data_IF_699150359656
#
_entry.id   IF_699150359656
#
_cell.length_a   1.000
_cell.length_b   1.000
_cell.length_c   1.000
_cell.angle_alpha   90.00
_cell.angle_beta   90.00
_cell.angle_gamma   90.00
#
_symmetry.space_group_name_H-M   'P 1'
#
loop_
_entity.id
_entity.type
_entity.pdbx_description
1 polymer ?
#
# COMPACT_ATOMS: atom_id res chain seq x y z
N UNK A 1 10.43 -13.29 -11.91
CA UNK A 1 10.85 -12.35 -11.60
C UNK A 1 11.77 -11.94 -10.32
N UNK A 2 13.20 -11.02 -10.40
CA UNK A 2 13.96 -11.49 -9.55
C UNK A 2 13.43 -10.83 -8.06
N UNK A 3 12.58 -9.70 -8.26
CA UNK A 3 12.24 -9.12 -6.78
C UNK A 3 11.15 -10.02 -6.50
N UNK A 4 10.14 -9.98 -6.82
CA UNK A 4 9.58 -11.57 -6.05
C UNK A 4 9.95 -12.50 -5.27
N UNK A 5 11.08 -13.22 -6.08
CA UNK A 5 11.75 -14.36 -5.65
C UNK A 5 12.58 -14.08 -4.17
N UNK A 6 13.05 -12.77 -4.55
CA UNK A 6 14.44 -12.23 -3.44
C UNK A 6 13.74 -11.88 -2.06
N UNK A 7 12.50 -11.44 -2.38
CA UNK A 7 11.41 -10.92 -1.20
C UNK A 7 11.09 -12.15 -0.46
N UNK A 8 10.70 -13.33 -1.24
CA UNK A 8 10.16 -14.71 -0.89
C UNK A 8 11.47 -15.17 0.24
N UNK A 9 12.66 -15.50 -0.87
CA UNK A 9 13.73 -15.89 -0.08
C UNK A 9 13.87 -14.94 1.42
N UNK A 10 13.51 -13.52 1.39
CA UNK A 10 13.83 -12.75 3.10
C UNK A 10 13.11 -13.10 3.47
N UNK A 11 11.60 -13.52 3.00
CA UNK A 11 10.41 -14.16 4.08
C UNK A 11 11.00 -15.33 5.12
N UNK A 12 11.98 -16.29 4.49
CA UNK A 12 12.18 -17.53 4.44
C UNK A 12 13.34 -17.39 5.52
N UNK A 13 14.24 -16.36 4.77
CA UNK A 13 15.58 -16.47 5.58
C UNK A 13 15.19 -15.91 6.81
N UNK A 14 14.51 -14.62 7.28
CA UNK A 14 14.01 -14.18 8.68
C UNK A 14 12.80 -14.92 9.23
N UNK A 15 12.66 -16.46 8.43
CA UNK A 15 11.40 -16.65 9.33
C UNK A 15 10.30 -16.47 9.53
N UNK A 16 9.65 -15.66 8.40
CA UNK A 16 8.59 -14.70 8.62
C UNK A 16 8.23 -13.70 9.21
N UNK A 17 9.66 -13.59 10.17
CA UNK A 17 9.74 -11.84 10.55
C UNK A 17 9.73 -10.78 10.05
N UNK A 18 10.13 -10.81 8.85
CA UNK A 18 10.18 -10.26 7.54
C UNK A 18 8.67 -9.55 6.79
N UNK A 19 8.42 -8.96 6.57
CA UNK A 19 6.72 -8.72 6.28
C UNK A 19 6.74 -7.93 5.38
N UNK A 20 6.17 -7.33 4.16
CA UNK A 20 5.51 -6.64 3.26
C UNK A 20 3.65 -6.82 3.18
N UNK A 21 3.90 -5.45 2.75
CA UNK A 21 2.82 -4.79 2.06
C UNK A 21 2.78 -4.45 0.72
N UNK A 22 1.53 -4.54 0.00
CA UNK A 22 1.72 -4.96 -1.90
C UNK A 22 0.54 -3.73 -1.71
N UNK A 23 0.74 -2.21 -2.48
CA UNK A 23 -0.01 -1.87 -3.29
C UNK A 23 -0.41 -2.63 -4.88
N UNK A 24 -1.38 -2.97 -5.64
CA UNK A 24 -1.14 -3.35 -6.85
C UNK A 24 -2.68 -2.81 -7.56
N UNK A 25 -2.64 -2.36 -8.29
CA UNK A 25 -3.88 -1.42 -8.95
C UNK A 25 -4.64 -3.02 -9.68
N UNK A 26 -5.83 -3.04 -10.01
CA UNK A 26 -6.86 -3.88 -10.77
C UNK A 26 -6.45 -3.90 -12.01
N UNK A 27 -6.13 -3.14 -12.30
CA UNK A 27 -5.96 -3.03 -14.10
C UNK A 27 -4.52 -3.63 -14.43
N UNK A 28 -3.70 -3.99 -13.26
CA UNK A 28 -1.78 -4.56 -13.36
C UNK A 28 -2.45 -6.24 -13.18
N UNK A 29 -2.77 -6.51 -11.98
CA UNK A 29 -3.25 -7.85 -11.65
C UNK A 29 -4.50 -8.37 -13.26
N UNK A 30 -5.28 -7.40 -13.83
CA UNK A 30 -5.90 -8.12 -15.19
C UNK A 30 -4.79 -8.52 -16.22
N UNK A 31 -3.77 -7.59 -16.60
CA UNK A 31 -2.40 -8.15 -17.27
C UNK A 31 -1.60 -8.65 -16.96
N UNK A 32 -1.60 -9.04 -15.63
CA UNK A 32 -0.53 -10.45 -14.94
C UNK A 32 -1.44 -11.35 -15.32
N UNK A 33 -2.95 -11.71 -15.12
CA UNK A 33 -3.90 -12.72 -15.57
C UNK A 33 -3.34 -12.88 -17.25
N UNK A 34 -3.77 -12.23 -17.85
CA UNK A 34 -3.69 -12.45 -18.95
C UNK A 34 -2.36 -12.46 -20.21
N UNK A 35 -1.40 -12.02 -19.36
CA UNK A 35 -0.03 -12.05 -20.08
C UNK A 35 1.48 -12.44 -19.21
N UNK A 36 0.72 -12.47 -18.85
CA UNK A 36 2.29 -13.24 -17.53
C UNK A 36 1.63 -13.73 -16.04
N UNK A 37 1.26 -15.01 -16.11
CA UNK A 37 0.47 -15.58 -14.90
C UNK A 37 0.92 -16.15 -14.21
N UNK A 38 2.60 -16.20 -14.34
CA UNK A 38 3.77 -16.93 -13.85
C UNK A 38 4.11 -15.30 -12.81
N UNK A 39 3.61 -14.29 -13.11
CA UNK A 39 4.23 -13.36 -12.10
C UNK A 39 3.09 -12.96 -11.21
N UNK A 40 1.92 -13.46 -11.41
CA UNK A 40 0.39 -13.67 -10.61
C UNK A 40 1.09 -14.84 -9.79
N UNK A 41 1.44 -15.73 -10.01
CA UNK A 41 1.64 -16.90 -9.17
C UNK A 41 2.68 -16.92 -8.12
N UNK A 42 3.77 -15.86 -8.28
CA UNK A 42 4.81 -15.14 -7.33
C UNK A 42 4.43 -14.77 -6.32
N UNK A 43 2.87 -13.88 -7.09
CA UNK A 43 2.07 -12.67 -5.98
C UNK A 43 1.14 -13.75 -5.11
N UNK A 44 1.04 -14.89 -5.54
CA UNK A 44 0.04 -16.27 -4.56
C UNK A 44 1.13 -16.73 -3.58
N UNK A 45 1.97 -16.55 -4.28
CA UNK A 45 3.09 -17.65 -3.22
C UNK A 45 3.42 -16.87 -2.29
N UNK A 46 3.76 -15.53 -2.36
CA UNK A 46 4.09 -14.37 -1.64
C UNK A 46 2.67 -14.55 -0.33
N UNK A 47 1.51 -14.49 -1.25
CA UNK A 47 0.28 -14.55 -0.19
C UNK A 47 0.15 -15.43 1.04
N UNK A 48 0.61 -16.52 0.40
CA UNK A 48 0.77 -17.77 0.85
C UNK A 48 1.21 -18.10 2.20
N UNK A 49 2.93 -17.37 2.25
CA UNK A 49 3.38 -17.05 3.30
C UNK A 49 2.90 -16.30 4.56
N UNK A 50 1.62 -15.72 4.84
CA UNK A 50 1.08 -15.28 5.81
C UNK A 50 2.08 -14.08 6.01
N UNK A 51 2.58 -13.49 5.46
CA UNK A 51 3.93 -12.42 5.90
C UNK A 51 3.40 -11.16 4.97
N UNK A 52 2.87 -11.25 3.91
CA UNK A 52 2.53 -10.33 2.60
C UNK A 52 0.59 -9.73 3.09
N UNK A 53 0.81 -8.72 2.84
CA UNK A 53 -0.44 -7.96 2.83
C UNK A 53 -0.97 -7.33 1.80
N UNK A 54 -1.99 -7.58 0.80
CA UNK A 54 -2.46 -6.92 -0.22
C UNK A 54 -3.74 -5.42 -0.05
N UNK A 55 -2.57 -3.89 -0.28
CA UNK A 55 -3.64 -3.23 0.34
C UNK A 55 -5.16 -2.91 -1.28
N UNK A 56 -6.06 -2.10 -0.46
CA UNK A 56 -7.03 -1.54 -1.03
C UNK A 56 -6.66 -0.64 -2.11
N UNK A 57 -7.29 -0.23 -2.96
CA UNK A 57 -6.89 1.47 -3.95
C UNK A 57 -8.00 1.25 -4.93
N UNK A 58 -7.91 2.17 -5.99
CA UNK A 58 -9.05 2.24 -6.83
C UNK A 58 -7.98 1.41 -7.57
N UNK A 59 -9.45 0.43 -8.44
CA UNK A 59 -9.11 -0.39 -9.42
C UNK A 59 -8.55 -0.42 -10.75
N UNK A 60 -8.48 1.36 -11.13
CA UNK A 60 -8.21 1.77 -12.13
C UNK A 60 -6.69 2.76 -12.01
N UNK A 61 -6.43 2.83 -10.87
CA UNK A 61 -5.39 3.57 -10.15
C UNK A 61 -6.20 5.26 -10.53
N UNK A 62 -7.23 5.69 -10.59
CA UNK A 62 -8.02 6.43 -10.89
C UNK A 62 -8.11 7.80 -9.90
N UNK A 63 -8.45 8.77 -10.14
CA UNK A 63 -8.88 9.89 -9.47
C UNK A 63 -9.94 10.43 -9.04
N UNK A 64 -10.98 9.20 -9.11
CA UNK A 64 -12.46 8.95 -8.98
C UNK A 64 -13.17 9.30 -7.54
N UNK A 65 -12.28 9.75 -6.81
CA UNK A 65 -12.57 10.02 -5.41
C UNK A 65 -13.03 11.97 -5.43
N UNK A 66 -11.93 12.58 -6.73
CA UNK A 66 -12.31 13.95 -6.79
C UNK A 66 -13.42 14.48 -7.78
N UNK A 67 -14.10 13.39 -8.31
CA UNK A 67 -15.13 13.60 -9.83
C UNK A 67 -16.40 13.10 -9.44
N UNK A 68 -16.33 11.96 -8.87
CA UNK A 68 -17.57 10.58 -8.71
C UNK A 68 -16.94 10.00 -7.74
N UNK A 69 -18.23 9.82 -6.48
CA UNK A 69 -18.34 9.09 -5.15
C UNK A 69 -18.44 7.72 -5.46
N UNK A 70 -19.42 7.60 -6.51
CA UNK A 70 -20.44 6.75 -6.81
C UNK A 70 -19.43 5.53 -7.57
N UNK A 71 -17.97 6.45 -9.03
CA UNK A 71 -17.13 5.63 -9.23
C UNK A 71 -15.93 5.03 -8.25
N UNK A 72 -16.13 5.83 -7.57
CA UNK A 72 -14.67 5.76 -6.48
C UNK A 72 -15.05 4.43 -5.82
N UNK A 73 -16.11 4.36 -5.17
CA UNK A 73 -16.75 3.51 -4.31
C UNK A 73 -16.68 1.75 -4.83
N UNK A 74 -17.52 1.70 -6.50
CA UNK A 74 -17.10 0.51 -7.08
C UNK A 74 -15.85 0.55 -7.80
N UNK A 75 -14.87 1.80 -7.77
CA UNK A 75 -14.10 0.71 -8.23
C UNK A 75 -12.64 0.17 -6.79
N UNK A 76 -13.11 0.44 -5.71
CA UNK A 76 -12.46 -0.06 -4.46
C UNK A 76 -13.38 -1.16 -4.45
N UNK A 77 -15.16 -1.25 -4.14
CA UNK A 77 -15.10 -2.93 -4.17
C UNK A 77 -14.68 -3.86 -5.16
N UNK A 78 -14.73 -3.55 -6.21
CA UNK A 78 -14.16 -4.06 -7.57
C UNK A 78 -12.80 -4.22 -7.46
N UNK A 79 -11.99 -3.43 -6.75
CA UNK A 79 -11.04 -4.31 -6.37
C UNK A 79 -10.30 -4.67 -5.22
N UNK A 80 -11.30 -4.32 -4.27
CA UNK A 80 -11.36 -5.65 -2.88
C UNK A 80 -12.23 -7.15 -3.17
N UNK A 81 -12.55 -7.43 -4.62
CA UNK A 81 -13.48 -8.51 -4.63
C UNK A 81 -12.22 -9.52 -5.66
N UNK A 82 -11.43 -8.18 -6.18
CA UNK A 82 -10.04 -8.84 -7.19
C UNK A 82 -8.96 -9.23 -6.22
N UNK A 83 -9.17 -8.54 -5.14
CA UNK A 83 -8.13 -9.48 -3.91
C UNK A 83 -8.13 -10.60 -3.33
N UNK A 84 -9.55 -11.11 -3.03
CA UNK A 84 -9.99 -12.22 -2.24
C UNK A 84 -10.07 -13.25 -3.31
N UNK A 85 -10.58 -12.80 -4.62
CA UNK A 85 -10.57 -13.37 -5.83
C UNK A 85 -8.99 -14.70 -6.01
N UNK A 86 -8.05 -13.32 -6.51
CA UNK A 86 -6.42 -13.73 -6.48
C UNK A 86 -5.75 -14.17 -5.59
N UNK A 87 -5.91 -13.50 -4.54
CA UNK A 87 -4.93 -14.02 -2.69
C UNK A 87 -5.79 -14.84 -1.74
N UNK A 88 -6.73 -14.55 -1.97
CA UNK A 88 -7.90 -14.97 -0.98
C UNK A 88 -7.85 -14.00 0.40
N UNK A 89 -7.16 -13.09 0.20
CA UNK A 89 -7.17 -11.91 1.46
C UNK A 89 -8.18 -11.03 1.50
N UNK A 90 -9.10 -10.05 2.26
CA UNK A 90 -9.85 -9.01 2.93
C UNK A 90 -8.79 -7.76 2.93
N UNK A 91 -8.74 -7.03 1.92
CA UNK A 91 -7.84 -5.93 2.72
C UNK A 91 -8.28 -4.94 3.58
N UNK A 92 -7.35 -4.60 4.78
CA UNK A 92 -8.49 -3.69 5.84
C UNK A 92 -7.53 -3.05 5.78
N UNK A 93 -6.52 -2.26 4.79
CA UNK A 93 -5.91 -1.03 4.54
C UNK A 93 -5.69 -0.49 3.19
N UNK A 94 -6.19 0.60 3.21
CA UNK A 94 -6.93 1.95 2.12
C UNK A 94 -5.60 2.66 2.04
N UNK A 95 -5.68 2.51 0.62
CA UNK A 95 -4.36 3.61 -0.19
C UNK A 95 -5.27 4.48 -1.25
N UNK A 96 -5.33 5.76 -0.82
CA UNK A 96 -5.82 6.08 -1.94
C UNK A 96 -4.49 6.56 -3.22
N UNK A 97 -5.15 6.78 -4.56
CA UNK A 97 -4.53 7.01 -5.68
C UNK A 97 -3.81 8.30 -5.31
N UNK A 98 -2.12 8.33 -5.34
CA UNK A 98 -1.60 9.49 -5.16
C UNK A 98 -1.45 9.72 -4.05
N UNK A 99 -1.86 9.34 -3.07
CA UNK A 99 -2.02 9.51 -1.38
C UNK A 99 -2.56 10.37 -0.92
N UNK A 100 -3.26 11.31 -2.08
CA UNK A 100 -4.31 12.18 -2.13
C UNK A 100 -5.15 12.34 -0.97
N UNK A 101 -5.27 13.18 -0.32
CA UNK A 101 -6.20 12.74 1.20
C UNK A 101 -6.83 14.19 1.66
N UNK A 102 -7.89 14.36 1.95
CA UNK A 102 -8.89 15.30 3.21
C UNK A 102 -9.83 14.11 4.23
N UNK A 103 -10.41 15.19 5.02
CA UNK A 103 -10.88 14.37 5.89
C UNK A 103 -12.55 13.85 5.77
N UNK A 104 -12.78 13.92 4.36
CA UNK A 104 -13.86 13.88 3.91
C UNK A 104 -13.56 12.34 3.33
N UNK A 105 -12.50 12.09 2.54
CA UNK A 105 -12.28 10.50 2.67
C UNK A 105 -12.43 9.82 3.54
N UNK A 106 -11.60 10.18 4.64
CA UNK A 106 -11.38 9.20 5.75
C UNK A 106 -12.85 9.09 6.09
N UNK A 107 -13.61 10.00 6.04
CA UNK A 107 -14.73 9.80 6.06
C UNK A 107 -15.91 9.01 5.71
N UNK A 108 -15.80 8.93 3.94
CA UNK A 108 -16.11 8.13 3.29
C UNK A 108 -15.39 6.36 3.47
N UNK A 109 -14.43 6.13 3.64
CA UNK A 109 -13.41 4.97 3.93
C UNK A 109 -14.14 4.27 4.98
N UNK A 110 -14.36 5.35 5.95
CA UNK A 110 -15.03 4.87 7.08
C UNK A 110 -17.22 4.25 7.55
N UNK A 111 -17.68 5.04 6.27
CA UNK A 111 -18.45 4.54 5.80
C UNK A 111 -19.07 3.52 5.08
N UNK A 112 -17.89 3.11 3.95
CA UNK A 112 -17.66 2.06 3.09
C UNK A 112 -17.75 0.82 4.11
N UNK A 113 -16.75 0.88 5.09
CA UNK A 113 -16.37 -0.07 6.54
C UNK A 113 -15.19 -1.12 5.73
N UNK A 114 -15.09 -1.75 6.14
CA UNK A 114 -14.01 -3.44 5.79
C UNK A 114 -12.56 -2.67 6.73
N UNK A 115 -12.73 -1.35 6.68
CA UNK A 115 -10.80 -0.63 7.03
C UNK A 115 -10.48 -0.78 8.20
N UNK A 116 -9.93 -0.82 8.43
CA UNK A 116 -8.79 -0.08 9.81
C UNK A 116 -7.93 1.09 9.55
N UNK A 117 -7.19 1.01 8.49
CA UNK A 117 -5.99 2.03 8.56
C UNK A 117 -6.40 2.28 7.22
N UNK A 118 -6.10 4.08 6.69
CA UNK A 118 -5.89 4.76 5.62
C UNK A 118 -4.79 5.29 5.94
N UNK A 119 -3.55 5.62 4.57
CA UNK A 119 -2.28 5.99 4.15
C UNK A 119 -2.26 7.49 3.87
N UNK A 120 -1.56 8.09 3.62
CA UNK A 120 -1.35 9.42 3.04
C UNK A 120 0.18 9.91 3.38
N UNK A 121 -0.10 10.84 2.49
CA UNK A 121 1.77 11.38 2.19
C UNK A 121 2.31 12.15 3.92
N UNK A 122 3.05 12.07 4.01
CA UNK A 122 3.77 12.85 5.19
C UNK A 122 4.43 13.45 4.83
N UNK A 123 3.93 15.01 3.79
CA UNK A 123 4.69 15.92 4.12
C UNK A 123 5.02 17.12 5.08
N UNK A 124 6.11 18.15 5.42
CA UNK A 124 6.50 18.95 6.20
C UNK A 124 5.30 19.51 6.56
N UNK A 125 4.29 20.43 5.74
CA UNK A 125 3.47 21.33 5.67
C UNK A 125 2.38 20.18 6.29
N UNK A 126 2.29 19.05 6.29
CA UNK A 126 0.79 18.46 6.87
C UNK A 126 1.08 18.18 7.93
N UNK A 127 2.11 17.56 8.49
CA UNK A 127 2.70 17.39 10.01
C UNK A 127 3.06 18.46 10.79
N UNK A 128 3.93 19.45 10.19
CA UNK A 128 3.88 20.74 11.62
C UNK A 128 5.15 19.95 12.24
N UNK A 129 5.06 19.79 13.34
CA UNK A 129 6.00 19.58 14.38
C UNK A 129 5.59 17.84 14.74
N UNK A 130 5.09 17.35 13.92
CA UNK A 130 4.68 15.86 13.97
C UNK A 130 5.29 14.85 13.14
N UNK A 131 6.05 13.61 13.56
CA UNK A 131 6.59 12.70 12.78
C UNK A 131 5.72 11.75 12.36
N UNK A 132 6.18 11.41 10.78
CA UNK A 132 5.13 10.45 10.29
C UNK A 132 5.61 8.99 10.86
N UNK A 133 6.17 8.84 11.73
CA UNK A 133 6.68 7.32 12.20
C UNK A 133 5.42 7.18 13.46
N UNK A 134 4.54 7.99 13.75
CA UNK A 134 3.88 7.29 14.65
C UNK A 134 2.15 7.38 13.87
N UNK A 135 1.88 6.02 14.32
CA UNK A 135 0.05 6.50 13.64
C UNK A 135 -0.96 7.48 14.36
N UNK A 136 -1.52 8.20 13.68
CA UNK A 136 -2.68 8.76 13.69
C UNK A 136 -3.63 8.96 13.72
N UNK A 137 -4.65 9.24 14.04
CA UNK A 137 -6.36 9.36 14.02
C UNK A 137 -6.96 10.45 13.48
N UNK A 138 -7.72 10.59 11.65
CA UNK A 138 -8.47 11.30 11.17
C UNK A 138 -9.57 12.02 12.50
N UNK A 139 -10.10 12.84 12.32
CA UNK A 139 -10.90 13.52 13.29
C UNK A 139 -12.41 12.86 13.06
N UNK A 140 -13.18 12.62 14.00
CA UNK A 140 -14.38 11.55 14.34
C UNK A 140 -14.27 10.55 13.26
N UNK A 141 -13.60 9.99 12.73
CA UNK A 141 -12.60 8.21 12.30
C UNK A 141 -12.68 6.97 13.21
N UNK A 142 -12.78 6.43 13.16
CA UNK A 142 -12.48 4.77 13.54
C UNK A 142 -11.34 4.60 12.84
N UNK A 143 -10.92 4.72 11.83
CA UNK A 143 -9.52 4.46 11.15
C UNK A 143 -8.35 4.88 11.84
N UNK A 144 -7.52 3.88 11.80
CA UNK A 144 -5.77 4.34 12.04
C UNK A 144 -5.44 5.56 10.38
N UNK A 145 -4.36 6.35 10.84
CA UNK A 145 -4.16 7.20 9.45
C UNK A 145 -2.54 7.14 9.94
N UNK A 146 -1.87 6.47 8.55
CA UNK A 146 -0.54 6.54 8.72
C UNK A 146 -0.02 6.71 7.46
N UNK A 147 1.44 7.61 7.84
CA UNK A 147 1.47 9.11 6.63
C UNK A 147 3.09 8.09 6.19
N UNK A 148 3.18 8.19 4.62
CA UNK A 148 4.58 8.46 4.34
C UNK A 148 5.61 8.78 5.01
N UNK A 149 6.85 8.03 5.12
CA UNK A 149 7.95 8.94 5.20
C UNK A 149 8.79 9.07 4.08
N UNK A 150 8.39 10.21 3.90
CA UNK A 150 8.96 11.01 2.07
C UNK A 150 10.54 11.04 2.56
N UNK A 151 11.34 11.38 3.61
CA UNK A 151 12.71 11.28 3.45
C UNK A 151 13.23 10.12 3.31
N UNK A 152 12.93 9.06 4.23
CA UNK A 152 13.36 7.64 3.62
C UNK A 152 12.82 6.93 2.55
N UNK A 153 11.70 7.30 1.98
CA UNK A 153 11.48 6.61 0.74
C UNK A 153 12.20 7.08 -0.22
N UNK A 154 12.34 8.57 -0.19
CA UNK A 154 13.10 9.16 -1.67
C UNK A 154 15.00 8.31 -1.62
N UNK A 155 15.00 8.33 0.15
CA UNK A 155 16.83 7.90 0.41
C UNK A 155 16.86 6.20 -0.27
N UNK A 156 15.55 5.89 0.00
CA UNK A 156 15.54 3.69 -0.18
C UNK A 156 15.57 3.84 -1.87
N UNK A 157 14.63 5.16 -2.73
CA UNK A 157 14.53 5.10 -4.11
C UNK A 157 15.68 5.88 -4.91
N UNK A 158 16.37 6.68 -4.13
CA UNK A 158 17.41 7.21 -5.56
C UNK A 158 18.70 7.11 -4.84
N UNK A 159 19.09 6.62 -3.49
CA UNK A 159 20.48 6.35 -2.66
C UNK A 159 20.16 5.51 -2.00
N UNK A 160 19.63 4.51 -2.18
CA UNK A 160 20.02 2.98 -1.25
C UNK A 160 21.28 2.77 -2.07
N UNK A 161 21.18 2.79 -2.96
CA UNK A 161 22.75 2.18 -3.69
C UNK A 161 24.13 3.04 -3.61
N UNK A 162 23.90 4.19 -3.21
CA UNK A 162 25.05 5.13 -2.90
C UNK A 162 25.70 4.77 -2.24
N UNK A 163 27.09 4.56 -2.37
CA UNK A 163 28.30 4.18 -1.52
C UNK A 163 28.84 5.54 -1.25
N UNK A 164 28.34 6.34 -2.02
CA UNK A 164 29.54 7.67 -1.49
C UNK A 164 28.51 8.93 -0.72
N UNK A 165 27.31 8.83 -0.50
CA UNK A 165 26.39 9.39 0.73
C UNK A 165 27.13 9.17 1.98
N UNK A 166 27.21 10.12 3.21
CA UNK A 166 27.29 10.24 4.17
C UNK A 166 26.59 8.93 4.93
N UNK A 167 25.08 8.83 4.67
CA UNK A 167 24.28 8.34 5.06
C UNK A 167 24.26 6.52 4.64
N UNK A 168 25.11 6.38 4.12
CA UNK A 168 25.31 4.87 3.30
C UNK A 168 26.08 4.02 4.47
N UNK A 169 25.87 2.89 5.10
CA UNK A 169 24.80 2.13 4.44
C UNK A 169 23.00 2.55 4.94
N UNK A 170 22.24 2.67 4.15
CA UNK A 170 20.94 2.97 4.96
C UNK A 170 20.23 2.47 5.91
N UNK A 171 20.02 2.83 7.25
CA UNK A 171 19.52 2.26 8.15
C UNK A 171 18.19 2.70 7.97
N UNK A 172 17.13 2.12 8.70
CA UNK A 172 15.61 2.69 9.91
C UNK A 172 16.09 2.53 10.77
N UNK A 173 16.14 3.36 11.39
CA UNK A 173 16.58 4.12 12.79
C UNK A 173 14.97 3.55 13.42
#
# INVERSE_FOLDING_TARGET
>A
MPSNLLLLDLIKKYKGRFKISYSVTGILLEQLELYAPEVLTLFQELASTGCVEFLAETYYHSLSFLYSQEEFIEQIETHKQTIQRLFGQTPRVFRNTELIYNNALAALIDQIGGFDVIITEGADHILGYKSPNFVYRPPNSKLKLILKNYRLSDDIAFRFSERNWSEWPLKAG
#
